data_IF_369348903721
#
_entry.id   IF_369348903721
#
_cell.length_a   1.000
_cell.length_b   1.000
_cell.length_c   1.000
_cell.angle_alpha   90.00
_cell.angle_beta   90.00
_cell.angle_gamma   90.00
#
_symmetry.space_group_name_H-M   'P 1'
#
loop_
_entity.id
_entity.type
_entity.pdbx_description
1 polymer ?
#
# COMPACT_ATOMS: atom_id res chain seq x y z
N UNK A 1 18.66 -52.06 -4.07
CA UNK A 1 19.23 -51.59 -4.00
C UNK A 1 18.74 -49.98 -3.92
N UNK A 2 17.70 -49.84 -4.75
CA UNK A 2 16.85 -48.71 -5.18
C UNK A 2 15.78 -48.27 -4.25
N UNK A 3 15.39 -49.11 -3.37
CA UNK A 3 14.14 -48.61 -2.52
C UNK A 3 14.30 -47.95 -1.26
N UNK A 4 15.40 -48.44 -0.48
CA UNK A 4 16.28 -47.81 1.03
C UNK A 4 16.38 -46.47 0.49
N UNK A 5 16.80 -45.70 -0.65
CA UNK A 5 17.03 -44.17 -0.47
C UNK A 5 15.95 -43.35 -1.00
N UNK A 6 14.97 -44.07 -1.17
CA UNK A 6 13.77 -42.79 -1.45
C UNK A 6 12.62 -43.02 -0.32
N UNK A 7 12.31 -44.18 0.99
CA UNK A 7 12.44 -44.04 1.93
C UNK A 7 12.53 -43.57 2.70
N UNK A 8 13.94 -43.10 3.09
CA UNK A 8 14.69 -42.09 4.13
C UNK A 8 14.59 -40.93 3.39
N UNK A 9 14.66 -40.76 2.26
CA UNK A 9 14.07 -38.95 1.83
C UNK A 9 12.67 -38.95 2.22
N UNK A 10 11.96 -39.57 2.14
CA UNK A 10 10.39 -39.10 2.25
C UNK A 10 10.33 -39.33 3.99
N UNK A 11 10.68 -39.80 4.45
CA UNK A 11 10.70 -39.53 6.18
C UNK A 11 11.35 -38.27 6.63
N UNK A 12 12.75 -37.76 6.25
CA UNK A 12 13.04 -36.77 6.26
C UNK A 12 12.38 -35.42 5.44
N UNK A 13 11.56 -35.55 4.62
CA UNK A 13 10.77 -34.30 4.52
C UNK A 13 9.53 -34.49 4.93
N UNK A 14 9.03 -35.80 5.56
CA UNK A 14 7.35 -35.16 6.32
C UNK A 14 8.17 -35.46 7.97
N UNK A 15 9.37 -35.32 8.41
CA UNK A 15 10.02 -34.73 9.53
C UNK A 15 10.01 -33.37 9.64
N UNK A 16 10.38 -32.85 8.28
CA UNK A 16 11.08 -31.47 8.31
C UNK A 16 9.69 -30.64 8.08
N UNK A 17 8.47 -31.49 7.43
CA UNK A 17 7.11 -31.06 7.39
C UNK A 17 6.54 -30.95 8.88
N UNK A 18 6.90 -31.83 9.80
CA UNK A 18 6.25 -32.17 10.45
C UNK A 18 6.67 -30.75 12.10
N UNK A 19 8.27 -30.75 11.74
CA UNK A 19 8.87 -29.60 12.54
C UNK A 19 8.33 -28.55 12.38
N UNK A 20 8.36 -27.99 10.42
CA UNK A 20 7.73 -26.69 10.39
C UNK A 20 5.98 -26.77 10.89
N UNK A 21 5.31 -27.56 10.55
CA UNK A 21 3.69 -27.84 11.19
C UNK A 21 3.74 -27.17 13.03
N UNK A 22 4.81 -27.81 13.64
CA UNK A 22 5.05 -27.81 15.07
C UNK A 22 5.26 -26.52 15.37
N UNK A 23 6.37 -25.64 14.89
CA UNK A 23 6.74 -24.38 14.95
C UNK A 23 5.64 -23.34 14.74
N UNK A 24 5.28 -23.29 13.43
CA UNK A 24 3.66 -22.52 13.51
C UNK A 24 2.97 -22.33 14.27
N UNK A 25 2.32 -23.18 15.08
CA UNK A 25 1.60 -23.71 16.15
C UNK A 25 2.28 -23.23 17.07
N UNK A 26 3.25 -23.07 17.60
CA UNK A 26 4.01 -22.65 19.18
C UNK A 26 4.39 -21.65 18.61
N UNK A 27 4.13 -20.79 17.59
CA UNK A 27 4.12 -18.81 17.46
C UNK A 27 2.37 -18.24 17.29
N UNK A 28 1.37 -19.32 17.17
CA UNK A 28 0.34 -18.85 17.14
C UNK A 28 0.16 -19.28 18.64
N UNK A 29 0.22 -19.78 19.80
CA UNK A 29 -0.33 -19.93 21.10
C UNK A 29 0.54 -18.68 22.24
N UNK A 30 1.66 -18.12 21.12
CA UNK A 30 2.07 -16.73 21.85
C UNK A 30 1.21 -15.69 21.84
N UNK A 31 0.58 -15.55 21.10
CA UNK A 31 -0.37 -14.54 20.74
C UNK A 31 -1.77 -14.24 21.67
N UNK A 32 -2.24 -15.36 22.15
CA UNK A 32 -3.54 -15.20 22.78
C UNK A 32 -3.55 -14.36 24.23
N UNK A 33 -1.86 -14.22 24.73
CA UNK A 33 -1.96 -13.65 26.12
C UNK A 33 -1.50 -12.32 26.04
N UNK A 34 -2.41 -11.24 25.77
CA UNK A 34 -2.60 -10.25 26.08
C UNK A 34 -4.14 -9.27 26.02
N UNK A 35 -5.12 -9.58 27.02
CA UNK A 35 -6.22 -8.85 27.13
C UNK A 35 -6.89 -8.67 28.53
N UNK A 36 -6.51 -8.30 29.31
CA UNK A 36 -6.57 -7.78 30.78
C UNK A 36 -6.05 -6.60 31.51
N UNK A 37 -6.23 -5.29 30.97
CA UNK A 37 -5.94 -4.18 32.24
C UNK A 37 -6.76 -3.10 31.70
N UNK A 38 -8.23 -3.12 32.49
CA UNK A 38 -9.06 -2.39 32.71
C UNK A 38 -8.27 -1.26 33.89
N UNK A 39 -8.16 0.15 33.57
CA UNK A 39 -7.82 0.98 34.84
C UNK A 39 -8.42 1.86 34.74
N UNK A 40 -9.10 1.73 35.99
CA UNK A 40 -10.01 2.46 36.99
C UNK A 40 -9.60 4.24 36.50
N UNK A 41 -9.89 5.18 36.80
CA UNK A 41 -9.88 6.40 36.64
C UNK A 41 -10.42 7.13 38.18
N UNK A 42 -9.41 7.39 39.20
CA UNK A 42 -10.22 7.69 40.87
C UNK A 42 -10.23 9.25 40.61
N UNK A 43 -10.86 9.93 41.24
CA UNK A 43 -11.85 11.07 41.59
C UNK A 43 -10.43 12.06 42.29
N UNK A 44 -9.88 12.78 42.44
CA UNK A 44 -9.73 13.51 43.29
C UNK A 44 -9.91 15.43 43.17
N UNK A 45 -10.87 15.76 43.86
CA UNK A 45 -11.31 17.41 44.25
C UNK A 45 -10.84 17.66 44.87
N UNK A 46 -10.45 19.17 45.40
CA UNK A 46 -10.98 20.14 45.85
C UNK A 46 -9.39 20.98 45.53
N UNK A 47 -9.59 22.60 45.41
CA UNK A 47 -10.37 23.28 45.66
C UNK A 47 -10.19 25.03 45.31
N UNK A 48 -10.87 25.47 45.15
CA UNK A 48 -10.61 26.90 44.59
C UNK A 48 -9.70 28.07 44.96
N UNK A 49 -9.18 29.24 44.60
CA UNK A 49 -9.73 30.46 44.95
C UNK A 49 -9.77 31.56 43.76
N UNK A 50 -9.80 32.62 43.78
CA UNK A 50 -9.56 33.63 42.50
C UNK A 50 -9.23 35.19 43.17
N UNK A 51 -8.48 36.04 42.07
CA UNK A 51 -8.51 37.18 42.50
C UNK A 51 -7.18 38.10 41.32
N UNK A 52 -7.69 38.27 40.00
CA UNK A 52 -7.28 39.65 40.09
C UNK A 52 -6.47 39.86 38.54
N UNK A 53 -7.61 39.74 37.71
CA UNK A 53 -7.34 41.34 36.49
C UNK A 53 -5.18 41.06 35.77
N UNK A 54 -5.28 41.49 34.73
CA UNK A 54 -4.88 42.74 33.57
C UNK A 54 -4.08 41.86 32.78
N UNK A 55 -4.37 42.32 31.23
CA UNK A 55 -3.95 42.45 30.29
C UNK A 55 -3.89 41.56 29.24
N UNK A 56 -4.47 41.29 27.77
CA UNK A 56 -4.60 40.71 27.18
C UNK A 56 -3.93 41.34 26.00
N UNK A 57 -2.36 40.67 25.15
CA UNK A 57 -2.53 40.87 23.73
C UNK A 57 -1.34 39.62 23.95
N UNK A 58 -1.55 38.52 23.01
CA UNK A 58 -0.18 37.40 22.63
C UNK A 58 -0.28 37.72 21.15
N UNK A 59 0.35 38.01 20.24
CA UNK A 59 0.83 37.87 19.02
C UNK A 59 0.70 36.69 18.52
N UNK A 60 -0.05 36.33 17.55
CA UNK A 60 0.05 34.73 16.93
C UNK A 60 1.02 34.92 16.14
N UNK A 61 2.16 34.23 16.83
CA UNK A 61 2.91 33.15 15.90
C UNK A 61 2.35 32.17 15.68
N UNK A 62 2.50 31.30 14.36
CA UNK A 62 1.95 30.32 14.10
C UNK A 62 3.54 29.42 14.32
N UNK A 63 2.97 28.57 15.33
CA UNK A 63 4.33 27.32 15.30
C UNK A 63 3.73 26.30 14.48
N UNK A 64 4.44 25.69 14.08
CA UNK A 64 4.49 24.75 13.04
C UNK A 64 4.31 23.56 13.68
N UNK A 65 3.26 22.80 14.02
CA UNK A 65 2.82 21.42 14.42
C UNK A 65 3.68 20.46 13.77
N UNK A 66 4.93 19.71 14.14
CA UNK A 66 4.86 18.93 13.84
C UNK A 66 4.20 17.36 14.29
N UNK A 67 3.43 16.95 13.41
CA UNK A 67 2.34 15.88 13.47
C UNK A 67 3.43 15.09 13.77
N UNK A 68 3.85 14.29 14.49
CA UNK A 68 4.48 12.52 15.14
C UNK A 68 3.11 12.21 14.36
N UNK A 69 3.24 11.27 13.06
CA UNK A 69 2.23 10.56 12.93
C UNK A 69 3.04 8.85 13.85
N UNK A 70 1.54 8.65 14.43
CA UNK A 70 1.71 7.43 15.42
C UNK A 70 2.31 5.97 15.00
N UNK A 71 3.68 6.12 15.13
CA UNK A 71 4.29 4.68 15.54
C UNK A 71 3.82 3.52 15.41
N UNK A 72 2.50 2.90 15.02
CA UNK A 72 2.47 1.89 15.06
C UNK A 72 3.44 0.40 13.80
N UNK A 73 4.07 0.05 14.24
CA UNK A 73 5.20 -0.97 13.09
C UNK A 73 4.34 -2.22 13.60
N UNK A 74 3.38 -2.98 12.25
CA UNK A 74 3.35 -4.02 12.59
C UNK A 74 4.13 -5.23 12.06
N UNK A 75 4.78 -5.74 12.70
CA UNK A 75 6.23 -6.89 12.42
C UNK A 75 5.39 -7.92 11.18
N UNK A 76 5.99 -7.78 10.32
CA UNK A 76 5.35 -8.95 9.10
C UNK A 76 6.92 -10.07 9.13
N UNK A 77 6.54 -11.08 9.81
CA UNK A 77 7.98 -11.90 9.49
C UNK A 77 8.07 -12.40 8.15
N UNK A 78 9.50 -11.51 8.27
CA UNK A 78 10.16 -12.01 6.64
C UNK A 78 10.59 -13.36 6.79
N UNK A 79 10.27 -13.96 5.55
CA UNK A 79 10.75 -15.34 4.79
C UNK A 79 11.68 -14.83 4.21
N UNK A 80 12.93 -15.29 4.42
CA UNK A 80 14.31 -13.94 3.66
C UNK A 80 14.61 -13.79 1.81
N UNK A 81 14.56 -12.77 1.78
CA UNK A 81 15.55 -12.14 1.15
C UNK A 81 15.50 -10.07 1.54
N UNK A 82 17.02 -9.84 1.41
CA UNK A 82 16.92 -8.35 1.74
C UNK A 82 16.16 -7.37 1.28
N UNK A 83 15.04 -7.12 1.85
CA UNK A 83 13.86 -6.13 1.51
C UNK A 83 14.89 -4.75 2.14
N UNK A 84 15.46 -4.05 1.50
CA UNK A 84 15.35 -2.36 2.04
C UNK A 84 14.11 -1.65 1.71
N UNK A 85 13.19 -1.75 2.86
CA UNK A 85 11.79 -1.50 3.01
C UNK A 85 12.47 0.15 3.04
N UNK A 86 12.69 1.17 1.79
CA UNK A 86 12.57 2.66 1.78
C UNK A 86 11.58 2.95 2.85
N UNK A 87 11.73 3.05 4.09
CA UNK A 87 11.21 4.09 5.07
C UNK A 87 10.67 5.22 4.15
N UNK A 88 9.12 5.83 4.66
CA UNK A 88 8.64 7.31 4.06
C UNK A 88 9.80 8.12 4.40
N UNK A 89 10.73 8.08 5.73
CA UNK A 89 12.51 9.06 5.62
C UNK A 89 12.93 9.38 4.46
N UNK A 90 13.47 8.11 3.91
CA UNK A 90 13.94 8.41 2.84
C UNK A 90 13.53 9.55 1.22
N UNK A 91 12.58 9.48 1.73
CA UNK A 91 11.90 10.31 0.33
C UNK A 91 11.28 11.87 0.73
N UNK A 92 11.91 12.25 2.29
CA UNK A 92 10.95 13.32 2.46
C UNK A 92 12.32 14.27 2.35
N UNK A 93 13.28 13.78 1.87
CA UNK A 93 14.23 14.98 1.63
C UNK A 93 13.86 16.34 -0.06
N UNK A 94 12.89 16.01 -0.58
CA UNK A 94 12.69 16.44 -1.83
C UNK A 94 11.69 18.20 -1.54
N UNK A 95 11.74 19.07 -2.02
CA UNK A 95 11.25 20.42 -1.80
C UNK A 95 9.89 20.17 -2.17
N UNK A 96 8.83 21.22 -1.28
CA UNK A 96 7.58 21.16 -2.25
C UNK A 96 7.72 21.41 -3.42
N UNK A 97 6.60 20.89 -4.20
CA UNK A 97 6.76 21.22 -5.84
C UNK A 97 5.60 22.18 -5.85
N UNK A 98 5.31 23.22 -6.31
CA UNK A 98 4.97 24.04 -6.69
C UNK A 98 3.46 24.23 -7.02
N UNK A 99 2.42 24.97 -6.59
CA UNK A 99 1.28 24.78 -6.81
C UNK A 99 0.84 24.42 -8.15
N UNK A 100 1.23 25.74 -8.90
CA UNK A 100 0.84 26.17 -10.37
C UNK A 100 1.61 24.90 -11.01
N UNK A 101 2.13 23.86 -11.29
CA UNK A 101 2.58 22.86 -11.77
C UNK A 101 1.14 21.66 -11.68
N UNK A 102 0.25 21.88 -10.74
CA UNK A 102 -1.01 20.73 -11.06
C UNK A 102 -2.05 21.56 -11.54
N UNK A 103 -2.67 21.13 -12.67
CA UNK A 103 -3.93 21.46 -13.05
C UNK A 103 -4.95 20.68 -12.10
N UNK A 104 -6.07 21.16 -11.44
CA UNK A 104 -6.93 20.37 -10.69
C UNK A 104 -8.98 21.10 -10.74
N UNK A 105 -9.25 19.86 -10.14
CA UNK A 105 -10.61 20.56 -9.97
C UNK A 105 -10.80 20.67 -8.90
N UNK A 106 -12.24 21.33 -8.33
CA UNK A 106 -12.91 21.54 -6.91
C UNK A 106 -13.81 20.93 -7.19
N UNK A 107 -14.36 19.69 -6.22
CA UNK A 107 -15.35 18.69 -6.41
C UNK A 107 -16.60 19.16 -4.59
N UNK A 108 -17.83 19.42 -5.03
CA UNK A 108 -18.14 19.75 -3.52
C UNK A 108 -19.63 20.53 -3.63
N UNK A 109 -20.44 20.55 -2.91
CA UNK A 109 -21.56 21.61 -3.11
C UNK A 109 -21.16 22.36 -2.90
N UNK A 110 -21.29 23.69 -3.56
CA UNK A 110 -21.45 24.99 -3.25
C UNK A 110 -22.61 25.51 -2.43
N UNK A 111 -22.39 25.32 -0.84
CA UNK A 111 -23.50 25.90 -0.11
C UNK A 111 -23.22 27.42 -0.48
N UNK A 112 -24.20 28.43 -0.16
CA UNK A 112 -24.13 29.44 -0.51
C UNK A 112 -23.59 30.25 0.70
N UNK A 113 -23.36 29.58 1.73
CA UNK A 113 -22.31 30.00 3.11
C UNK A 113 -21.27 29.61 3.17
N UNK A 114 -20.35 30.67 3.92
CA UNK A 114 -19.05 30.57 3.82
C UNK A 114 -18.08 29.37 4.67
N UNK A 115 -18.51 28.07 4.72
CA UNK A 115 -18.35 26.75 5.20
C UNK A 115 -17.89 25.75 3.59
N UNK A 116 -17.32 25.38 3.22
CA UNK A 116 -16.83 24.99 2.33
C UNK A 116 -16.20 23.72 3.18
N UNK A 117 -17.73 22.71 3.91
CA UNK A 117 -16.99 21.65 4.59
C UNK A 117 -16.86 20.57 3.98
N UNK A 118 -17.23 20.14 2.98
CA UNK A 118 -16.90 19.23 2.25
C UNK A 118 -16.44 19.13 0.75
N UNK A 119 -15.60 20.53 0.45
CA UNK A 119 -15.11 20.29 -0.81
C UNK A 119 -14.08 19.55 -0.98
N UNK A 120 -13.39 18.44 -2.16
CA UNK A 120 -12.11 18.00 -2.46
C UNK A 120 -11.33 18.33 -3.61
N UNK A 121 -10.20 18.43 -3.60
CA UNK A 121 -9.35 18.02 -5.02
C UNK A 121 -9.14 17.20 -5.38
N UNK A 122 -9.08 17.61 -7.14
CA UNK A 122 -8.85 16.59 -7.97
C UNK A 122 -7.49 16.92 -9.02
N UNK A 123 -6.54 16.26 -8.78
CA UNK A 123 -5.56 16.55 -9.41
C UNK A 123 -5.75 16.02 -10.68
N UNK A 124 -5.79 17.13 -11.85
CA UNK A 124 -6.30 16.68 -13.34
C UNK A 124 -5.44 16.53 -14.12
N UNK A 125 -3.93 16.98 -13.96
CA UNK A 125 -2.52 17.62 -14.70
C UNK A 125 -1.85 17.63 -13.95
N UNK A 126 -0.44 17.38 -14.56
CA UNK A 126 0.48 17.55 -14.22
C UNK A 126 1.27 18.51 -15.26
N UNK A 127 1.50 19.68 -14.78
CA UNK A 127 2.43 20.57 -16.30
C UNK A 127 4.10 21.02 -15.54
N UNK A 128 4.64 20.92 -14.49
CA UNK A 128 5.61 21.02 -13.82
C UNK A 128 7.02 20.24 -15.08
N UNK A 129 8.20 20.84 -14.82
CA UNK A 129 9.20 20.62 -15.47
C UNK A 129 9.67 19.56 -14.45
N UNK A 130 9.57 19.35 -13.16
CA UNK A 130 10.17 18.59 -12.42
C UNK A 130 9.69 16.77 -12.46
N UNK A 131 11.44 16.40 -11.94
CA UNK A 131 11.29 14.97 -12.50
C UNK A 131 11.06 14.18 -10.88
N UNK A 132 11.15 14.93 -9.95
CA UNK A 132 10.85 14.51 -8.22
C UNK A 132 9.40 15.13 -7.85
N UNK A 133 8.04 14.55 -7.76
CA UNK A 133 7.25 15.40 -7.44
C UNK A 133 6.70 15.50 -5.82
N UNK A 134 6.26 16.18 -5.28
CA UNK A 134 5.60 15.65 -3.65
C UNK A 134 4.43 16.55 -4.20
N UNK A 135 2.68 15.68 -4.60
CA UNK A 135 1.69 16.44 -4.52
C UNK A 135 1.04 17.10 -3.58
N UNK A 136 1.02 18.11 -3.20
CA UNK A 136 0.40 18.86 -2.08
C UNK A 136 -0.18 18.07 -1.56
N UNK A 137 -0.95 18.04 -0.34
CA UNK A 137 -1.78 17.65 0.49
C UNK A 137 -2.99 18.46 0.46
N UNK A 138 -2.57 19.67 0.35
CA UNK A 138 -3.82 20.65 0.32
C UNK A 138 -3.77 21.65 -0.58
N UNK A 139 -4.83 22.17 -1.43
CA UNK A 139 -4.78 23.22 -2.27
C UNK A 139 -5.79 24.35 -1.78
N UNK A 140 -4.91 25.49 -1.54
CA UNK A 140 -5.89 26.42 -0.56
C UNK A 140 -6.65 26.08 0.49
N UNK A 141 -6.34 25.32 1.38
CA UNK A 141 -6.69 24.57 2.40
C UNK A 141 -7.68 23.47 2.21
N UNK A 142 -8.37 23.15 1.02
CA UNK A 142 -8.54 21.72 0.36
C UNK A 142 -7.94 20.93 0.29
N UNK A 143 -8.29 19.46 1.17
CA UNK A 143 -7.72 18.35 0.75
C UNK A 143 -7.27 18.06 -0.77
N UNK A 144 -6.35 17.47 -1.01
CA UNK A 144 -5.90 16.28 -1.98
C UNK A 144 -6.46 14.91 -1.73
N UNK A 145 -7.71 14.52 -2.24
CA UNK A 145 -8.21 13.37 -2.07
C UNK A 145 -8.21 12.77 -3.55
N UNK A 146 -8.07 13.07 -4.48
CA UNK A 146 -7.97 12.32 -6.23
C UNK A 146 -7.31 12.43 -6.94
N UNK A 147 -5.99 11.39 -7.58
CA UNK A 147 -5.13 11.80 -8.66
C UNK A 147 -6.39 11.19 -10.20
N UNK A 148 -6.80 11.95 -10.88
CA UNK A 148 -7.90 11.83 -11.83
C UNK A 148 -6.79 10.82 -12.73
N UNK A 149 -7.96 10.52 -13.85
CA UNK A 149 -7.20 9.62 -14.99
C UNK A 149 -6.14 10.41 -15.47
N UNK A 150 -4.88 9.77 -15.83
CA UNK A 150 -3.82 10.42 -16.59
C UNK A 150 -3.13 11.36 -16.05
N UNK A 151 -3.67 12.05 -14.63
CA UNK A 151 -3.14 13.31 -14.37
C UNK A 151 -1.18 13.54 -14.61
N UNK A 152 -0.55 12.32 -14.25
CA UNK A 152 0.82 12.18 -14.50
C UNK A 152 1.34 10.94 -15.86
N UNK A 153 0.60 11.21 -16.49
CA UNK A 153 0.76 10.28 -17.43
C UNK A 153 2.14 10.79 -18.51
N UNK A 154 2.74 9.81 -18.87
CA UNK A 154 4.30 9.94 -19.92
C UNK A 154 5.17 11.37 -19.50
N UNK A 155 4.85 12.02 -18.02
CA UNK A 155 5.73 12.92 -17.49
C UNK A 155 7.18 12.46 -17.13
N UNK A 156 7.79 11.33 -17.20
CA UNK A 156 9.15 11.12 -17.24
C UNK A 156 9.29 10.89 -15.76
N UNK A 157 8.53 11.14 -14.44
CA UNK A 157 8.76 10.75 -13.45
C UNK A 157 9.55 9.96 -12.69
N UNK A 158 11.13 10.90 -12.05
CA UNK A 158 11.58 9.44 -11.42
C UNK A 158 11.37 9.34 -10.21
N UNK A 159 10.68 9.71 -9.24
CA UNK A 159 10.08 9.67 -8.35
C UNK A 159 8.82 10.62 -7.57
N UNK A 160 7.75 10.24 -7.01
CA UNK A 160 6.49 10.95 -6.35
C UNK A 160 6.31 10.44 -5.38
N UNK A 161 5.69 11.58 -4.70
CA UNK A 161 5.63 11.66 -3.24
C UNK A 161 3.72 11.91 -3.57
N UNK A 162 3.22 10.99 -2.64
CA UNK A 162 1.84 10.93 -3.20
C UNK A 162 1.21 11.04 -1.47
N UNK A 163 0.66 12.26 -1.33
CA UNK A 163 0.50 12.46 0.38
C UNK A 163 -0.79 11.57 0.54
N UNK A 164 -0.88 11.52 2.07
CA UNK A 164 -1.88 11.02 3.16
C UNK A 164 -2.86 12.00 2.76
N UNK A 165 -4.28 11.19 2.78
CA UNK A 165 -5.42 11.82 2.57
C UNK A 165 -5.97 11.71 0.97
N UNK A 166 -5.14 11.34 0.11
CA UNK A 166 -5.54 10.76 -1.19
C UNK A 166 -5.92 9.57 -1.36
N UNK A 167 -7.08 9.22 -1.57
CA UNK A 167 -8.08 7.86 -1.58
C UNK A 167 -8.00 7.05 -2.72
N UNK A 168 -7.99 8.03 -3.88
CA UNK A 168 -8.68 7.21 -5.34
C UNK A 168 -6.96 7.40 -5.95
N UNK A 169 -6.47 6.88 -6.98
CA UNK A 169 -5.93 6.99 -7.92
C UNK A 169 -6.43 6.25 -9.04
N UNK A 170 -6.50 7.13 -9.98
CA UNK A 170 -7.21 6.52 -11.37
C UNK A 170 -6.72 6.03 -12.82
N UNK A 171 -7.30 5.71 -13.91
CA UNK A 171 -6.59 5.06 -14.26
C UNK A 171 -5.39 5.93 -15.54
N UNK A 172 -4.62 5.02 -15.06
CA UNK A 172 -3.06 5.78 -16.31
C UNK A 172 -2.44 6.89 -15.61
N UNK A 173 -3.19 7.10 -14.65
CA UNK A 173 -2.16 8.01 -13.46
C UNK A 173 -1.00 8.19 -13.65
N UNK A 174 -0.46 7.41 -13.33
CA UNK A 174 0.87 7.36 -13.56
C UNK A 174 1.53 6.44 -14.28
N UNK A 175 0.88 6.17 -15.55
CA UNK A 175 1.53 5.60 -16.78
C UNK A 175 2.69 6.22 -17.75
N UNK A 176 3.79 5.38 -17.72
CA UNK A 176 5.21 4.96 -18.93
C UNK A 176 5.94 6.44 -18.07
N UNK A 177 6.23 6.49 -16.88
CA UNK A 177 7.23 7.11 -16.35
C UNK A 177 8.70 6.44 -15.80
N UNK A 178 9.06 6.78 -14.93
CA UNK A 178 10.68 6.36 -14.73
C UNK A 178 10.44 5.94 -13.13
N UNK A 179 9.74 5.97 -12.92
CA UNK A 179 9.63 5.63 -10.90
C UNK A 179 10.21 4.46 -10.86
N UNK A 180 11.08 4.73 -10.18
CA UNK A 180 12.13 3.41 -9.13
C UNK A 180 11.48 3.01 -7.93
N UNK A 181 10.82 4.30 -7.23
CA UNK A 181 10.48 3.70 -5.66
C UNK A 181 9.13 4.51 -5.59
N UNK A 182 7.86 3.52 -4.70
CA UNK A 182 6.78 4.02 -4.48
C UNK A 182 6.40 4.05 -3.38
N UNK A 183 5.77 4.54 -2.55
CA UNK A 183 4.68 4.56 -1.47
C UNK A 183 3.56 4.87 -1.66
N UNK A 184 2.78 4.50 -1.51
CA UNK A 184 1.02 4.50 -1.49
C UNK A 184 0.60 4.13 0.14
N UNK A 185 0.11 5.44 0.15
CA UNK A 185 -0.74 6.17 1.66
C UNK A 185 -1.45 4.71 1.86
N UNK A 186 -1.49 4.79 3.40
CA UNK A 186 -2.85 3.76 3.51
C UNK A 186 -4.34 4.96 3.79
N UNK A 187 -4.86 5.53 3.28
CA UNK A 187 -5.71 6.04 2.94
C UNK A 187 -5.92 6.04 1.65
N UNK A 188 -5.13 5.53 0.79
CA UNK A 188 -5.36 4.89 -0.82
C UNK A 188 -6.66 3.70 -0.65
N UNK A 189 -7.83 3.86 -1.44
CA UNK A 189 -8.78 2.69 -1.24
C UNK A 189 -8.65 1.77 -3.06
N UNK A 190 -8.60 2.43 -3.53
CA UNK A 190 -8.85 2.18 -4.95
C UNK A 190 -7.58 2.61 -6.07
N UNK A 191 -6.90 1.48 -6.85
CA UNK A 191 -5.50 1.48 -7.97
C UNK A 191 -6.47 1.41 -9.07
N UNK A 192 -6.77 2.14 -10.05
CA UNK A 192 -6.96 2.41 -11.20
C UNK A 192 -6.27 1.16 -12.37
N UNK A 193 -6.89 1.16 -13.41
CA UNK A 193 -6.79 0.74 -14.59
C UNK A 193 -5.19 1.04 -15.19
N UNK A 194 -4.24 0.37 -15.07
CA UNK A 194 -2.82 0.42 -15.83
C UNK A 194 -2.23 2.05 -15.20
N UNK A 195 -2.82 2.15 -13.64
CA UNK A 195 -2.20 3.43 -12.84
C UNK A 195 -0.51 3.72 -12.61
N UNK A 196 0.23 2.36 -12.63
CA UNK A 196 1.57 2.37 -12.45
C UNK A 196 2.31 1.92 -13.15
N UNK A 197 1.81 0.95 -14.60
CA UNK A 197 1.78 0.75 -15.74
C UNK A 197 3.13 1.18 -16.53
N UNK A 198 3.84 0.42 -16.70
CA UNK A 198 5.53 0.75 -17.20
C UNK A 198 6.36 2.06 -16.88
N UNK A 199 6.81 1.54 -15.67
CA UNK A 199 7.85 2.23 -14.56
C UNK A 199 8.39 1.46 -14.35
N UNK A 200 9.38 1.89 -13.41
CA UNK A 200 10.78 0.93 -12.87
C UNK A 200 10.53 0.47 -11.35
N UNK A 201 9.74 0.55 -10.74
CA UNK A 201 9.30 0.22 -9.25
C UNK A 201 10.04 -1.42 -9.36
N UNK A 202 10.92 -1.34 -7.83
CA UNK A 202 11.31 -2.60 -7.88
C UNK A 202 10.87 -3.24 -6.47
N UNK A 203 9.89 -2.52 -5.72
CA UNK A 203 9.18 -3.23 -4.33
C UNK A 203 8.25 -2.58 -4.39
N UNK A 204 6.75 -2.83 -4.08
CA UNK A 204 5.74 -2.46 -3.49
C UNK A 204 5.18 -2.84 -2.66
N UNK A 205 4.59 -2.43 -1.51
CA UNK A 205 3.66 -2.67 -0.60
C UNK A 205 2.28 -2.25 -0.58
N UNK A 206 1.07 -3.00 -1.29
CA UNK A 206 -0.25 -3.05 -1.39
C UNK A 206 -0.69 -2.79 0.07
N UNK A 207 -1.13 -1.36 0.41
CA UNK A 207 -1.63 -0.90 1.95
C UNK A 207 -3.13 -1.80 2.12
N UNK A 208 -3.41 -1.78 3.20
CA UNK A 208 -4.55 -2.66 3.94
C UNK A 208 -5.64 -1.86 3.27
N UNK A 209 -5.71 -0.66 3.01
CA UNK A 209 -6.76 0.23 2.53
C UNK A 209 -7.26 -0.42 1.26
N UNK A 210 -6.59 -0.56 0.43
CA UNK A 210 -6.33 -1.28 -0.82
C UNK A 210 -7.51 -2.26 -1.32
N UNK A 211 -8.66 -2.37 -1.69
CA UNK A 211 -9.39 -3.21 -1.41
C UNK A 211 -9.59 -3.94 -3.06
N UNK A 212 -9.25 -2.77 -4.05
CA UNK A 212 -9.17 -3.77 -5.59
C UNK A 212 -7.76 -2.98 -5.97
N UNK A 213 -7.37 -3.87 -6.73
CA UNK A 213 -5.84 -4.06 -7.61
C UNK A 213 -6.36 -3.56 -9.08
N UNK A 214 -6.63 -2.93 -10.20
CA UNK A 214 -7.40 -2.65 -11.27
C UNK A 214 -6.66 -3.64 -12.02
N UNK A 215 -7.05 -3.64 -13.57
CA UNK A 215 -6.54 -4.04 -14.91
C UNK A 215 -5.08 -3.37 -15.37
N UNK A 216 -4.02 -3.72 -15.56
CA UNK A 216 -2.99 -3.89 -15.88
C UNK A 216 -2.09 -2.86 -14.77
N UNK A 217 -2.67 -2.41 -13.51
CA UNK A 217 -2.34 -2.17 -12.41
C UNK A 217 -0.85 -1.35 -12.10
N UNK A 218 0.06 -2.62 -12.28
CA UNK A 218 1.36 -2.56 -11.65
C UNK A 218 2.20 -3.40 -13.06
N UNK A 219 1.85 -3.39 -14.04
CA UNK A 219 2.06 -4.19 -15.50
C UNK A 219 3.72 -3.45 -16.10
N UNK A 220 4.67 -4.27 -16.31
CA UNK A 220 5.75 -3.49 -16.91
C UNK A 220 6.47 -3.05 -16.16
N UNK A 221 6.85 -3.45 -15.09
CA UNK A 221 7.64 -3.01 -14.20
C UNK A 221 8.69 -3.91 -13.89
N UNK A 222 9.36 -4.01 -12.94
CA UNK A 222 10.76 -4.11 -12.21
C UNK A 222 10.49 -4.82 -10.78
N UNK A 223 9.46 -5.51 -10.79
CA UNK A 223 8.76 -5.58 -9.27
C UNK A 223 10.00 -6.94 -9.02
N UNK A 224 10.69 -7.03 -7.77
CA UNK A 224 11.31 -8.40 -7.12
C UNK A 224 10.50 -8.00 -6.13
N UNK A 225 9.89 -7.47 -5.55
CA UNK A 225 9.32 -7.59 -3.86
C UNK A 225 7.84 -7.49 -3.92
N UNK A 226 7.12 -7.63 -3.72
CA UNK A 226 5.71 -7.75 -3.75
C UNK A 226 4.88 -8.47 -2.33
N UNK A 227 4.41 -7.14 -1.44
CA UNK A 227 3.55 -7.61 -0.65
C UNK A 227 1.88 -6.71 -0.91
N UNK A 228 0.74 -8.01 -0.60
CA UNK A 228 -0.54 -7.58 -0.70
C UNK A 228 -1.33 -8.09 0.63
N UNK A 229 -1.79 -6.36 0.84
CA UNK A 229 -2.50 -6.82 2.25
C UNK A 229 -3.79 -7.58 2.46
N UNK A 230 -3.99 -8.02 3.72
CA UNK A 230 -5.27 -8.64 3.83
C UNK A 230 -6.62 -7.90 3.85
N UNK A 231 -6.99 -6.94 3.22
CA UNK A 231 -8.20 -6.32 2.35
C UNK A 231 -7.97 -6.26 1.21
N UNK A 232 -7.23 -6.84 0.41
CA UNK A 232 -7.47 -6.91 -1.37
C UNK A 232 -8.71 -8.10 -1.36
N UNK A 233 -8.90 -7.95 -2.21
CA UNK A 233 -10.56 -8.45 -2.43
C UNK A 233 -10.17 -9.47 -3.90
N UNK A 234 -9.49 -7.67 -4.93
CA UNK A 234 -9.56 -8.38 -6.42
C UNK A 234 -8.48 -8.01 -7.27
N UNK A 235 -7.68 -8.75 -7.54
CA UNK A 235 -6.49 -8.63 -8.37
C UNK A 235 -6.90 -8.66 -10.22
N UNK A 236 -7.09 -7.34 -10.70
CA UNK A 236 -7.27 -7.47 -11.57
C UNK A 236 -6.34 -8.14 -13.04
N UNK A 237 -7.24 -8.47 -13.95
CA UNK A 237 -6.38 -9.06 -15.00
C UNK A 237 -4.78 -7.99 -15.57
N UNK A 238 -3.66 -8.87 -15.78
CA UNK A 238 -2.38 -8.49 -15.94
C UNK A 238 -2.17 -7.84 -14.97
N UNK A 239 -2.85 -7.62 -13.76
CA UNK A 239 -2.25 -6.31 -13.02
C UNK A 239 -0.42 -6.63 -12.47
N UNK A 240 0.04 -7.45 -12.10
CA UNK A 240 1.56 -7.27 -12.17
C UNK A 240 2.45 -8.57 -13.37
N UNK A 241 1.93 -8.31 -14.76
CA UNK A 241 2.35 -8.58 -15.82
C UNK A 241 3.62 -8.22 -16.16
N UNK A 242 4.64 -8.56 -16.54
CA UNK A 242 5.72 -8.41 -17.18
C UNK A 242 6.99 -7.88 -15.88
N UNK A 243 6.90 -8.61 -15.26
CA UNK A 243 7.80 -8.33 -13.77
C UNK A 243 9.08 -9.16 -13.39
N UNK A 244 9.39 -8.97 -12.51
CA UNK A 244 10.77 -10.19 -11.96
C UNK A 244 10.25 -10.69 -10.37
N UNK A 245 9.29 -10.94 -10.06
CA UNK A 245 8.27 -11.34 -9.11
C UNK A 245 8.96 -12.99 -8.81
N UNK A 246 9.40 -13.41 -7.92
CA UNK A 246 9.93 -14.67 -7.35
C UNK A 246 9.28 -15.48 -6.79
N UNK A 247 8.81 -14.57 -5.75
CA UNK A 247 7.49 -15.44 -4.76
C UNK A 247 6.49 -14.39 -4.33
N UNK A 248 4.97 -14.71 -4.32
CA UNK A 248 4.03 -14.03 -4.23
C UNK A 248 3.21 -15.02 -3.05
N UNK A 249 2.49 -14.43 -2.33
CA UNK A 249 1.88 -14.44 -0.92
C UNK A 249 0.19 -14.07 -1.30
N UNK A 250 -0.95 -14.80 -1.38
CA UNK A 250 -2.12 -14.34 -1.80
C UNK A 250 -3.10 -14.17 -0.20
N UNK A 251 -3.36 -13.08 0.13
CA UNK A 251 -4.38 -13.34 1.37
C UNK A 251 -5.61 -14.20 1.14
N UNK A 252 -5.93 -14.54 2.36
CA UNK A 252 -7.52 -15.37 2.08
C UNK A 252 -8.69 -14.10 1.73
N UNK A 253 -8.20 -13.48 2.07
CA UNK A 253 -9.27 -12.33 1.46
C UNK A 253 -9.33 -11.94 -0.13
N UNK A 254 -8.47 -11.94 -1.05
CA UNK A 254 -8.13 -12.55 -2.44
C UNK A 254 -9.55 -13.51 -2.57
N UNK A 255 -10.73 -13.11 -3.51
CA UNK A 255 -11.83 -13.74 -3.97
C UNK A 255 -11.68 -14.18 -5.67
N UNK A 256 -10.90 -12.89 -6.17
CA UNK A 256 -10.83 -13.15 -7.89
C UNK A 256 -9.70 -12.48 -8.01
N UNK A 257 -8.77 -13.51 -8.86
CA UNK A 257 -7.34 -12.99 -9.95
C UNK A 257 -7.73 -12.86 -11.03
N UNK A 258 -7.29 -12.03 -11.90
CA UNK A 258 -7.72 -11.75 -13.32
C UNK A 258 -6.41 -12.61 -14.19
N UNK A 259 -7.07 -12.80 -15.72
CA UNK A 259 -6.55 -13.65 -16.94
C UNK A 259 -4.92 -12.91 -16.52
N UNK A 260 -3.78 -13.76 -16.29
CA UNK A 260 -2.48 -13.69 -16.32
C UNK A 260 -1.85 -12.27 -15.43
N UNK A 261 -2.91 -12.47 -14.72
CA UNK A 261 -2.44 -11.15 -13.65
C UNK A 261 -0.81 -11.51 -12.75
N UNK A 262 -0.05 -12.49 -12.76
CA UNK A 262 1.24 -12.51 -12.34
C UNK A 262 2.28 -13.18 -14.05
N UNK A 263 1.78 -13.46 -14.99
CA UNK A 263 2.61 -13.91 -16.18
C UNK A 263 3.51 -12.86 -16.18
N UNK A 264 4.69 -13.58 -17.12
CA UNK A 264 5.89 -13.03 -17.45
C UNK A 264 6.68 -12.66 -15.69
N UNK A 265 6.63 -13.44 -15.11
CA UNK A 265 7.48 -13.25 -13.51
C UNK A 265 8.44 -14.57 -13.76
N UNK A 266 9.09 -14.07 -12.65
CA UNK A 266 10.32 -15.11 -12.60
C UNK A 266 9.89 -16.33 -10.94
N UNK A 267 8.39 -16.33 -11.14
CA UNK A 267 8.05 -16.86 -9.93
C UNK A 267 8.40 -18.65 -9.54
N UNK A 268 8.92 -18.69 -8.29
CA UNK A 268 9.66 -20.15 -7.77
C UNK A 268 8.53 -20.45 -6.88
N UNK A 269 7.96 -19.88 -5.85
CA UNK A 269 7.00 -19.62 -5.35
C UNK A 269 5.79 -19.46 -4.89
N UNK A 270 4.72 -19.84 -4.78
CA UNK A 270 3.48 -19.04 -4.53
C UNK A 270 2.72 -19.94 -3.41
N UNK A 271 2.34 -18.74 -2.40
CA UNK A 271 1.43 -19.36 -1.40
C UNK A 271 0.37 -18.94 -1.26
N UNK A 272 -0.70 -19.43 -0.96
CA UNK A 272 -2.22 -19.20 -0.94
C UNK A 272 -2.44 -19.41 0.29
N UNK A 273 -3.61 -18.54 0.97
CA UNK A 273 -3.94 -18.50 2.31
C UNK A 273 -5.89 -18.42 2.52
N UNK A 274 -6.11 -19.04 1.00
CA UNK A 274 -7.82 -18.71 1.63
C UNK A 274 -8.36 -19.81 0.49
N UNK A 275 -9.28 -20.59 1.27
CA UNK A 275 -9.92 -21.74 0.95
C UNK A 275 -11.00 -21.40 -0.02
N UNK A 276 -11.61 -19.97 -0.29
CA UNK A 276 -12.69 -19.32 -1.01
C UNK A 276 -12.60 -18.70 -2.62
N UNK A 277 -10.97 -18.37 -2.29
CA UNK A 277 -10.49 -17.91 -3.92
C UNK A 277 -10.99 -18.79 -4.58
N UNK A 278 -11.94 -18.28 -5.52
CA UNK A 278 -12.35 -19.15 -6.58
C UNK A 278 -11.93 -19.62 -7.76
N UNK A 279 -10.93 -20.15 -7.89
CA UNK A 279 -9.55 -20.18 -9.28
C UNK A 279 -11.02 -21.48 -9.70
N UNK A 280 -11.71 -20.41 -11.14
CA UNK A 280 -11.64 -21.59 -12.52
C UNK A 280 -10.78 -22.96 -12.60
N UNK A 281 -10.93 -23.68 -13.15
CA UNK A 281 -9.82 -24.88 -13.44
C UNK A 281 -9.32 -24.45 -15.10
N UNK A 282 -8.74 -23.17 -14.79
CA UNK A 282 -8.25 -22.26 -15.83
C UNK A 282 -6.42 -21.93 -15.12
N UNK A 283 -6.09 -22.69 -14.18
CA UNK A 283 -4.89 -22.56 -13.61
C UNK A 283 -3.58 -21.96 -14.97
N UNK A 284 -3.61 -22.43 -16.23
CA UNK A 284 -3.48 -22.30 -16.75
C UNK A 284 -3.18 -20.92 -17.62
N UNK A 285 -4.26 -20.36 -17.43
CA UNK A 285 -4.47 -19.06 -17.77
C UNK A 285 -4.69 -18.02 -17.44
N UNK A 286 -3.93 -18.38 -16.03
CA UNK A 286 -3.46 -16.80 -14.82
C UNK A 286 -2.49 -17.10 -14.79
N UNK A 287 -0.98 -17.22 -15.36
CA UNK A 287 -0.57 -17.07 -15.65
C UNK A 287 1.08 -17.48 -14.84
N UNK A 288 0.65 -18.33 -13.78
CA UNK A 288 1.38 -19.45 -13.00
C UNK A 288 2.06 -20.00 -13.49
N UNK A 289 3.15 -20.05 -13.62
CA UNK A 289 4.52 -21.65 -14.03
C UNK A 289 3.28 -22.59 -13.89
N UNK A 290 3.18 -23.43 -14.97
CA UNK A 290 2.76 -24.71 -14.76
C UNK A 290 2.76 -26.19 -13.44
N UNK A 291 4.06 -25.73 -13.14
CA UNK A 291 4.55 -26.24 -12.11
C UNK A 291 5.04 -25.87 -10.45
N UNK A 292 4.37 -24.78 -10.41
CA UNK A 292 3.65 -24.03 -9.38
C UNK A 292 2.21 -24.33 -8.31
N UNK A 293 1.23 -24.55 -9.48
CA UNK A 293 0.03 -25.05 -9.38
C UNK A 293 0.08 -26.24 -8.07
N UNK A 294 -0.35 -26.54 -6.96
CA UNK A 294 -1.01 -26.94 -6.41
C UNK A 294 -1.63 -28.23 -6.97
N UNK A 295 -1.51 -29.66 -6.85
CA UNK A 295 -2.22 -31.23 -7.38
C UNK A 295 -3.48 -30.78 -6.93
#
# INVERSE_FOLDING_TARGET
MKSNNNRNRMEFVMKRKSILLLLIILALLSIVSCDSNTTTISQNETTSESIGSTTIKPTTTYELNTMIAPTTATEFTTIGTSTTIITTTEITTFGETPVEDFRYSIIGEETHTTNIIDAEIHITDYIGESKNVVIPHMINGIPVTTIEDNAFRQNRLTSVVIPEGVTTIGAYAFYDNELTNLVIPNTVTTIGESAFSKNSIVSVIIPDSVTIIGLLAFAGNKLVSLTISNSVTTIGAYAFYMNSITSVIIPKSVTSIGTNAFGENDLTSVVIFGDSTRFNDTWIEIGFPEDLIPE
#
